data_IF_472523496428
#
_entry.id   IF_472523496428
#
_cell.length_a   1.000
_cell.length_b   1.000
_cell.length_c   1.000
_cell.angle_alpha   90.00
_cell.angle_beta   90.00
_cell.angle_gamma   90.00
#
_symmetry.space_group_name_H-M   'P 1'
#
loop_
_entity.id
_entity.type
_entity.pdbx_description
1 polymer ?
#
# COMPACT_ATOMS: atom_id res chain seq x y z
N UNK A 1 93.95 -41.51 -45.24
CA UNK A 1 95.30 -41.01 -44.91
C UNK A 1 95.90 -41.94 -45.32
N UNK A 2 97.19 -40.86 -46.40
CA UNK A 2 97.87 -42.19 -46.42
C UNK A 2 98.89 -42.83 -45.62
N UNK A 3 99.59 -44.05 -45.16
CA UNK A 3 100.43 -44.14 -44.45
C UNK A 3 101.41 -44.96 -45.35
N UNK A 4 102.81 -44.57 -45.02
CA UNK A 4 104.32 -45.02 -45.35
C UNK A 4 104.17 -46.17 -44.58
N UNK A 5 104.60 -47.73 -45.46
CA UNK A 5 104.81 -48.87 -44.41
C UNK A 5 106.56 -48.63 -44.44
N UNK A 6 107.13 -49.97 -43.80
CA UNK A 6 108.71 -49.73 -43.32
C UNK A 6 109.50 -50.22 -44.63
N UNK A 7 108.55 -50.37 -45.46
CA UNK A 7 109.09 -50.69 -47.16
C UNK A 7 108.69 -49.90 -48.19
N UNK A 8 108.22 -49.10 -47.84
CA UNK A 8 107.85 -47.76 -48.93
C UNK A 8 106.87 -47.84 -49.38
N UNK A 9 106.15 -48.54 -49.46
CA UNK A 9 104.47 -48.55 -49.57
C UNK A 9 103.56 -47.89 -49.28
N UNK A 10 102.90 -47.44 -49.83
CA UNK A 10 101.35 -46.31 -49.42
C UNK A 10 100.29 -47.01 -49.10
N UNK A 11 99.99 -47.46 -47.83
CA UNK A 11 98.25 -48.10 -47.62
C UNK A 11 97.52 -46.64 -47.28
N UNK A 12 96.19 -46.63 -48.02
CA UNK A 12 95.11 -45.98 -47.49
C UNK A 12 94.63 -46.62 -46.50
N UNK A 13 94.43 -45.83 -45.29
CA UNK A 13 93.20 -46.14 -44.04
C UNK A 13 92.60 -44.62 -43.91
N UNK A 14 90.87 -45.22 -43.40
CA UNK A 14 90.64 -44.13 -42.73
C UNK A 14 91.42 -43.33 -41.70
N UNK A 15 90.99 -42.43 -41.68
CA UNK A 15 91.43 -40.82 -40.65
C UNK A 15 90.44 -40.90 -39.49
N UNK A 16 90.91 -41.60 -38.68
CA UNK A 16 90.36 -41.44 -37.04
C UNK A 16 89.38 -40.13 -37.07
N UNK A 17 88.53 -40.44 -36.26
CA UNK A 17 87.93 -38.85 -35.54
C UNK A 17 89.00 -38.28 -34.25
N UNK A 18 89.69 -39.41 -33.91
CA UNK A 18 90.32 -38.58 -32.52
C UNK A 18 91.69 -37.71 -33.38
N UNK A 19 91.88 -38.22 -34.74
CA UNK A 19 93.07 -37.51 -35.64
C UNK A 19 92.58 -36.04 -36.21
N UNK A 20 91.94 -35.81 -35.72
CA UNK A 20 91.08 -34.66 -36.99
C UNK A 20 90.63 -33.61 -35.55
N UNK A 21 91.75 -32.27 -35.99
CA UNK A 21 90.83 -31.09 -35.30
C UNK A 21 89.49 -30.64 -35.40
N UNK A 22 88.54 -30.63 -34.88
CA UNK A 22 87.62 -30.34 -35.02
C UNK A 22 87.44 -28.58 -35.02
N UNK A 23 86.20 -28.24 -35.71
CA UNK A 23 86.61 -26.56 -35.66
C UNK A 23 85.05 -26.49 -34.37
N UNK A 24 85.10 -25.41 -33.95
CA UNK A 24 83.99 -24.66 -33.35
C UNK A 24 82.97 -24.39 -33.94
N UNK A 25 81.40 -24.80 -32.62
CA UNK A 25 80.34 -24.87 -33.20
C UNK A 25 80.09 -23.55 -32.65
N UNK A 26 79.73 -22.37 -32.84
CA UNK A 26 78.95 -21.22 -32.39
C UNK A 26 77.12 -21.37 -32.80
N UNK A 27 76.49 -20.50 -31.61
CA UNK A 27 75.42 -20.46 -31.66
C UNK A 27 74.88 -19.23 -31.32
N UNK A 28 73.73 -18.83 -32.02
CA UNK A 28 72.59 -17.51 -31.89
C UNK A 28 72.09 -17.58 -30.59
N UNK A 29 71.85 -16.31 -30.37
CA UNK A 29 70.94 -16.31 -28.37
C UNK A 29 69.64 -17.26 -28.54
N UNK A 30 68.78 -17.13 -29.57
CA UNK A 30 67.98 -17.86 -29.58
C UNK A 30 67.98 -20.01 -28.96
N UNK A 31 69.54 -19.97 -29.10
CA UNK A 31 69.77 -21.94 -28.85
C UNK A 31 71.23 -21.12 -27.93
N UNK A 32 71.45 -22.34 -26.92
CA UNK A 32 71.94 -22.79 -26.30
C UNK A 32 73.12 -24.16 -26.15
N UNK A 33 74.42 -24.03 -25.75
CA UNK A 33 75.21 -25.65 -25.61
C UNK A 33 74.67 -26.23 -24.38
N UNK A 34 74.42 -26.94 -24.48
CA UNK A 34 74.28 -27.91 -23.12
C UNK A 34 75.23 -29.09 -22.38
N UNK A 35 75.22 -29.63 -21.67
CA UNK A 35 76.05 -30.85 -21.25
C UNK A 35 77.22 -30.40 -20.92
N UNK A 36 77.56 -29.30 -20.80
CA UNK A 36 78.67 -28.90 -20.22
C UNK A 36 80.01 -28.30 -21.37
N UNK A 37 79.52 -28.49 -22.71
CA UNK A 37 80.52 -27.67 -23.85
C UNK A 37 79.51 -26.29 -23.91
N UNK A 38 80.78 -25.94 -24.28
CA UNK A 38 80.77 -24.41 -25.15
C UNK A 38 80.98 -24.20 -26.44
N UNK A 39 80.89 -25.27 -27.16
CA UNK A 39 81.03 -25.25 -28.92
C UNK A 39 82.65 -25.80 -28.99
N UNK A 40 83.35 -25.51 -28.35
CA UNK A 40 84.95 -25.58 -29.13
C UNK A 40 85.23 -27.36 -29.17
N UNK A 41 85.79 -27.47 -30.47
CA UNK A 41 86.17 -28.54 -31.30
C UNK A 41 85.11 -29.90 -31.66
N UNK A 42 83.68 -29.28 -31.40
CA UNK A 42 82.10 -29.58 -31.70
C UNK A 42 81.71 -29.93 -32.83
N UNK A 43 82.58 -29.43 -34.06
CA UNK A 43 81.95 -30.07 -35.72
C UNK A 43 82.24 -31.15 -35.57
N UNK A 44 83.06 -31.64 -35.51
CA UNK A 44 82.98 -33.09 -35.60
C UNK A 44 83.31 -34.13 -34.51
N UNK A 45 82.03 -33.63 -33.77
CA UNK A 45 82.03 -34.24 -32.39
C UNK A 45 80.29 -34.24 -31.57
N UNK A 46 79.86 -35.20 -30.80
CA UNK A 46 78.52 -34.81 -30.07
C UNK A 46 78.46 -33.06 -28.97
N UNK A 47 77.56 -32.72 -29.18
CA UNK A 47 77.51 -31.25 -28.76
C UNK A 47 76.07 -31.14 -28.39
N UNK A 48 75.50 -31.35 -27.23
CA UNK A 48 74.08 -30.85 -26.63
C UNK A 48 73.71 -29.38 -27.21
N UNK A 49 72.78 -29.37 -27.78
CA UNK A 49 72.13 -28.24 -28.04
C UNK A 49 70.46 -27.83 -28.10
N UNK A 50 70.36 -27.31 -26.83
CA UNK A 50 69.19 -26.91 -26.36
C UNK A 50 68.81 -25.28 -26.97
N UNK A 51 67.01 -25.18 -26.67
CA UNK A 51 66.92 -23.89 -26.70
C UNK A 51 67.10 -23.05 -25.37
N UNK A 52 67.40 -21.79 -25.50
CA UNK A 52 68.08 -21.42 -24.50
C UNK A 52 66.91 -20.41 -23.67
N UNK A 53 66.70 -19.89 -22.35
CA UNK A 53 65.59 -19.45 -21.91
C UNK A 53 65.50 -18.56 -22.50
N UNK A 54 63.67 -18.50 -22.30
CA UNK A 54 63.25 -17.20 -23.52
C UNK A 54 63.45 -16.90 -24.51
N UNK A 55 64.43 -18.01 -25.14
CA UNK A 55 64.24 -18.41 -26.58
C UNK A 55 63.54 -18.58 -27.37
N UNK A 56 62.49 -18.50 -27.09
CA UNK A 56 61.17 -18.77 -28.03
C UNK A 56 60.65 -17.15 -27.24
N UNK A 57 60.53 -16.23 -28.54
CA UNK A 57 60.08 -14.95 -28.13
C UNK A 57 58.46 -14.66 -29.10
N UNK A 58 57.93 -13.82 -28.87
CA UNK A 58 56.59 -13.33 -29.85
C UNK A 58 57.00 -13.54 -31.34
N UNK A 59 58.14 -12.64 -31.48
CA UNK A 59 58.15 -12.69 -33.22
C UNK A 59 58.70 -14.25 -33.37
N UNK A 60 59.50 -15.15 -32.68
CA UNK A 60 59.85 -16.14 -33.62
C UNK A 60 58.19 -17.24 -33.57
N UNK A 61 57.21 -16.86 -32.76
CA UNK A 61 56.02 -17.61 -33.26
C UNK A 61 54.83 -16.94 -34.33
N UNK A 62 54.84 -17.29 -35.12
CA UNK A 62 53.77 -16.76 -36.41
C UNK A 62 52.50 -16.60 -35.68
N UNK A 63 51.65 -15.58 -36.23
CA UNK A 63 50.52 -15.62 -35.72
C UNK A 63 49.86 -17.06 -36.32
N UNK A 64 48.87 -17.23 -35.09
CA UNK A 64 47.81 -18.39 -34.80
C UNK A 64 49.09 -19.43 -34.85
N UNK A 65 50.50 -19.51 -34.40
CA UNK A 65 51.53 -20.64 -33.74
C UNK A 65 50.92 -21.31 -32.80
N UNK A 66 49.90 -20.94 -31.89
CA UNK A 66 49.75 -21.39 -30.44
C UNK A 66 48.13 -21.44 -30.87
N UNK A 67 47.74 -22.76 -30.76
CA UNK A 67 46.47 -22.95 -31.59
C UNK A 67 45.53 -23.63 -29.76
N UNK A 68 44.15 -23.82 -29.49
CA UNK A 68 43.52 -24.51 -29.11
C UNK A 68 44.43 -25.70 -28.39
N UNK A 69 44.26 -26.57 -29.12
CA UNK A 69 45.22 -28.16 -29.01
C UNK A 69 46.38 -27.96 -28.21
N UNK A 70 47.33 -26.67 -28.60
CA UNK A 70 48.44 -26.56 -27.79
C UNK A 70 48.20 -25.54 -26.23
N UNK A 71 47.27 -25.24 -26.09
CA UNK A 71 46.47 -24.84 -24.77
C UNK A 71 46.27 -26.17 -23.90
N UNK A 72 46.54 -26.54 -23.06
CA UNK A 72 46.25 -27.53 -22.13
C UNK A 72 45.20 -27.26 -21.08
N UNK A 73 44.29 -28.20 -21.10
CA UNK A 73 42.70 -27.50 -20.10
C UNK A 73 43.22 -26.85 -18.81
N UNK A 74 42.62 -25.38 -19.08
CA UNK A 74 42.67 -24.58 -18.09
C UNK A 74 43.89 -24.05 -17.45
N UNK A 75 44.88 -23.87 -18.80
CA UNK A 75 46.23 -23.04 -18.96
C UNK A 75 45.76 -21.35 -19.14
N UNK A 76 44.65 -21.12 -19.61
CA UNK A 76 44.33 -19.66 -19.46
C UNK A 76 43.27 -19.44 -18.47
N UNK A 77 44.62 -18.73 -17.05
CA UNK A 77 43.77 -18.14 -16.04
C UNK A 77 42.90 -16.39 -16.19
N UNK A 78 42.72 -16.28 -15.19
CA UNK A 78 42.09 -14.81 -15.22
C UNK A 78 43.19 -13.69 -15.52
N UNK A 79 44.43 -14.34 -15.10
CA UNK A 79 45.63 -12.97 -15.21
C UNK A 79 45.80 -13.20 -16.62
N UNK A 80 45.84 -14.05 -17.50
CA UNK A 80 45.79 -14.14 -18.53
C UNK A 80 44.73 -13.20 -20.03
N UNK A 81 44.17 -12.92 -19.78
CA UNK A 81 42.68 -12.33 -19.82
C UNK A 81 42.86 -11.22 -19.13
N UNK A 82 43.08 -9.93 -20.12
CA UNK A 82 42.91 -8.92 -19.86
C UNK A 82 41.24 -8.02 -19.56
N UNK A 83 41.28 -7.36 -18.55
CA UNK A 83 40.55 -6.31 -18.34
C UNK A 83 39.51 -6.00 -19.49
N UNK A 84 37.59 -6.60 -19.29
CA UNK A 84 36.95 -6.45 -20.57
C UNK A 84 36.89 -7.43 -21.81
N UNK A 85 38.32 -7.93 -22.10
CA UNK A 85 38.62 -8.93 -23.01
C UNK A 85 37.41 -9.78 -23.30
N UNK A 86 36.62 -10.18 -22.59
CA UNK A 86 35.44 -10.72 -22.63
C UNK A 86 34.62 -9.84 -22.73
N UNK A 87 33.58 -9.60 -24.09
CA UNK A 87 32.72 -8.95 -24.03
C UNK A 87 31.50 -10.05 -24.43
N UNK A 88 30.12 -9.35 -24.34
CA UNK A 88 29.18 -10.40 -24.56
C UNK A 88 29.07 -10.78 -26.07
N UNK A 89 29.34 -10.24 -27.17
CA UNK A 89 29.85 -11.09 -28.17
C UNK A 89 30.86 -12.53 -28.50
N UNK A 90 31.53 -12.47 -27.22
CA UNK A 90 32.49 -13.43 -27.20
C UNK A 90 31.81 -14.31 -26.04
N UNK A 91 30.79 -14.75 -25.47
CA UNK A 91 29.46 -14.91 -24.83
C UNK A 91 29.25 -15.83 -25.47
N UNK A 92 28.49 -17.23 -25.64
CA UNK A 92 27.17 -17.39 -25.88
C UNK A 92 25.91 -16.89 -25.70
N UNK A 93 25.61 -15.93 -27.26
CA UNK A 93 24.27 -15.75 -27.17
C UNK A 93 23.23 -16.43 -25.70
N UNK A 94 22.34 -15.85 -25.15
CA UNK A 94 21.26 -16.43 -24.65
C UNK A 94 20.31 -16.73 -25.51
N UNK A 95 19.17 -17.79 -25.36
CA UNK A 95 18.24 -17.79 -26.69
C UNK A 95 17.14 -16.39 -26.56
N UNK A 96 16.30 -16.48 -27.53
CA UNK A 96 15.10 -15.53 -27.41
C UNK A 96 13.96 -15.46 -26.34
N UNK A 97 14.24 -14.35 -25.78
CA UNK A 97 13.56 -13.65 -24.45
C UNK A 97 14.37 -14.45 -23.17
N UNK A 98 15.54 -14.57 -23.38
CA UNK A 98 16.43 -14.74 -21.86
C UNK A 98 16.84 -13.61 -21.50
N UNK A 99 17.04 -13.14 -19.95
CA UNK A 99 17.63 -12.22 -19.25
C UNK A 99 19.34 -12.96 -18.65
N UNK A 100 20.38 -12.37 -19.00
CA UNK A 100 21.28 -12.93 -18.05
C UNK A 100 21.68 -12.39 -16.49
N UNK A 101 21.25 -13.34 -15.72
CA UNK A 101 21.48 -12.94 -14.32
C UNK A 101 22.65 -13.76 -13.68
N UNK A 102 23.19 -12.72 -12.64
CA UNK A 102 24.37 -13.98 -11.38
C UNK A 102 23.32 -14.65 -10.59
N UNK A 103 23.65 -15.64 -10.32
CA UNK A 103 22.46 -16.33 -9.25
C UNK A 103 23.88 -16.06 -8.16
N UNK A 104 22.73 -16.44 -6.85
CA UNK A 104 23.55 -16.55 -5.70
C UNK A 104 24.89 -16.94 -5.40
N UNK A 105 25.50 -17.93 -6.03
CA UNK A 105 26.45 -18.10 -6.11
C UNK A 105 27.91 -17.57 -7.20
N UNK A 106 27.46 -16.74 -7.27
CA UNK A 106 28.18 -15.53 -8.26
C UNK A 106 28.22 -16.04 -9.73
N UNK A 107 27.65 -17.29 -10.29
CA UNK A 107 27.12 -17.85 -12.07
C UNK A 107 26.93 -17.24 -12.19
N UNK A 108 27.19 -16.46 -13.81
CA UNK A 108 26.42 -15.97 -14.76
C UNK A 108 25.51 -17.51 -15.44
N UNK A 109 24.18 -17.53 -15.45
CA UNK A 109 23.42 -17.75 -15.59
C UNK A 109 22.41 -17.07 -16.84
N UNK A 110 21.30 -17.78 -17.56
CA UNK A 110 20.80 -17.51 -18.74
C UNK A 110 19.20 -17.80 -18.25
N UNK A 111 18.17 -17.04 -17.34
CA UNK A 111 16.79 -17.41 -17.07
C UNK A 111 16.14 -17.17 -18.10
N UNK A 112 14.81 -17.54 -18.54
CA UNK A 112 14.13 -16.83 -19.06
C UNK A 112 12.91 -15.63 -18.36
N UNK A 113 12.65 -14.81 -19.43
CA UNK A 113 11.93 -13.58 -19.46
C UNK A 113 10.53 -13.86 -18.50
N UNK A 114 9.96 -14.79 -18.48
CA UNK A 114 8.87 -15.36 -18.03
C UNK A 114 9.20 -15.84 -16.80
N UNK A 115 9.91 -16.49 -16.10
CA UNK A 115 10.64 -16.65 -14.39
C UNK A 115 11.07 -15.40 -13.76
N UNK A 116 11.66 -14.26 -14.30
CA UNK A 116 11.58 -13.26 -13.57
C UNK A 116 10.57 -12.32 -13.83
N UNK A 117 9.50 -12.94 -14.39
CA UNK A 117 8.25 -12.05 -14.12
C UNK A 117 7.26 -13.06 -13.17
N UNK A 118 7.43 -14.00 -13.04
CA UNK A 118 6.44 -14.81 -12.12
C UNK A 118 7.16 -14.38 -10.71
N UNK A 119 7.94 -14.17 -10.20
CA UNK A 119 8.44 -14.00 -8.78
C UNK A 119 7.34 -13.07 -8.15
N UNK A 120 7.08 -12.02 -9.34
CA UNK A 120 6.81 -10.45 -8.38
C UNK A 120 5.35 -10.46 -8.84
N UNK A 121 4.28 -11.80 -9.41
CA UNK A 121 2.99 -11.68 -9.25
C UNK A 121 2.31 -12.88 -8.43
N UNK A 122 2.90 -13.59 -7.66
CA UNK A 122 2.38 -13.97 -6.52
C UNK A 122 1.31 -13.51 -5.95
N UNK A 123 0.22 -12.59 -6.49
CA UNK A 123 -0.03 -12.14 -5.33
C UNK A 123 -0.38 -10.53 -5.11
N UNK A 124 0.83 -9.97 -5.65
CA UNK A 124 0.89 -8.62 -5.84
C UNK A 124 0.57 -7.60 -7.16
N UNK A 125 0.27 -6.76 -6.73
CA UNK A 125 -0.73 -5.41 -7.53
C UNK A 125 0.25 -5.26 -8.62
N UNK A 126 1.61 -5.71 -9.02
CA UNK A 126 2.54 -5.62 -9.81
C UNK A 126 2.88 -6.38 -11.27
N UNK A 127 3.13 -5.33 -12.35
CA UNK A 127 3.48 -6.13 -13.58
C UNK A 127 4.62 -5.52 -13.59
N UNK A 128 5.68 -6.61 -13.99
CA UNK A 128 6.90 -6.06 -15.08
C UNK A 128 6.86 -6.19 -16.75
N UNK A 129 6.97 -4.58 -17.54
CA UNK A 129 6.57 -4.99 -18.84
C UNK A 129 8.25 -4.69 -19.23
N UNK A 130 8.16 -4.02 -20.57
CA UNK A 130 9.12 -3.73 -21.01
C UNK A 130 9.76 -5.04 -21.99
N UNK A 131 11.04 -5.34 -22.73
CA UNK A 131 12.20 -6.00 -23.33
C UNK A 131 13.85 -5.60 -22.45
N UNK A 132 13.80 -4.26 -21.70
CA UNK A 132 14.99 -4.35 -21.00
C UNK A 132 16.09 -3.30 -22.15
N UNK A 133 15.69 -3.45 -23.15
CA UNK A 133 16.21 -2.18 -24.34
C UNK A 133 16.23 -1.26 -23.94
N UNK A 134 17.02 0.04 -24.13
CA UNK A 134 17.31 1.70 -24.47
C UNK A 134 15.92 1.88 -24.73
N UNK A 135 15.53 1.28 -26.17
CA UNK A 135 14.04 1.77 -26.13
C UNK A 135 13.03 1.59 -25.65
N UNK A 136 13.22 0.52 -24.74
CA UNK A 136 12.08 -0.17 -23.91
C UNK A 136 12.19 -0.92 -22.71
N UNK A 137 12.96 -0.09 -21.69
CA UNK A 137 13.34 -0.73 -20.58
C UNK A 137 12.49 -1.44 -19.80
N UNK A 138 12.85 -2.30 -18.34
CA UNK A 138 12.13 -2.73 -17.69
C UNK A 138 11.24 -1.79 -17.10
N UNK A 139 9.88 -1.77 -17.30
CA UNK A 139 9.01 -1.03 -16.03
C UNK A 139 8.49 -2.20 -14.75
N UNK A 140 7.62 -1.30 -14.16
CA UNK A 140 7.41 -1.98 -12.69
C UNK A 140 5.81 -0.85 -12.40
N UNK A 141 5.05 -1.88 -13.41
CA UNK A 141 3.84 -0.87 -13.12
C UNK A 141 3.03 -1.57 -12.24
N UNK A 142 2.43 -0.56 -11.27
CA UNK A 142 1.76 -1.26 -10.30
C UNK A 142 -0.36 -1.24 -10.68
N UNK A 143 -1.04 -2.33 -10.82
CA UNK A 143 -2.16 -1.97 -11.11
C UNK A 143 -3.24 -1.53 -10.15
N UNK A 144 -3.82 -0.41 -10.13
CA UNK A 144 -4.35 -0.28 -9.03
C UNK A 144 -5.93 -0.20 -9.18
N UNK A 145 -7.07 -0.51 -8.51
CA UNK A 145 -8.55 -0.88 -9.11
C UNK A 145 -9.26 -0.45 -7.70
N UNK A 146 -10.46 0.18 -7.91
CA UNK A 146 -11.59 0.30 -6.62
C UNK A 146 -11.12 1.07 -5.81
N UNK A 147 -11.78 2.18 -5.74
CA UNK A 147 -11.36 3.32 -4.95
C UNK A 147 -9.83 4.06 -5.19
N UNK A 148 -8.47 3.43 -5.96
CA UNK A 148 -7.09 3.96 -5.83
C UNK A 148 -7.45 4.35 -7.30
N UNK A 149 -6.11 4.96 -7.25
CA UNK A 149 -5.71 6.07 -8.07
C UNK A 149 -3.81 5.76 -8.40
N UNK A 150 -3.29 6.56 -9.28
CA UNK A 150 -1.80 6.57 -9.80
C UNK A 150 -1.59 8.18 -9.80
N UNK A 151 -1.55 8.84 -9.01
CA UNK A 151 -1.10 10.03 -9.99
C UNK A 151 0.25 10.62 -9.06
N UNK A 152 0.87 12.03 -9.62
CA UNK A 152 2.09 12.40 -9.32
C UNK A 152 3.18 11.22 -8.84
N UNK A 153 3.44 9.93 -9.33
CA UNK A 153 4.25 8.54 -9.20
C UNK A 153 3.85 7.73 -7.53
N UNK A 154 2.39 8.58 -7.12
CA UNK A 154 1.93 7.78 -5.78
C UNK A 154 0.78 7.19 -6.12
N UNK A 155 0.40 6.12 -5.15
CA UNK A 155 -0.47 5.61 -5.01
C UNK A 155 -1.93 6.25 -3.81
N UNK A 156 -2.73 6.36 -4.69
CA UNK A 156 -3.62 7.26 -3.59
C UNK A 156 -4.80 7.31 -3.47
N UNK A 157 -5.85 6.99 -2.43
CA UNK A 157 -7.11 7.36 -2.95
C UNK A 157 -7.93 8.01 -3.38
N UNK A 158 -9.58 7.63 -3.96
CA UNK A 158 -10.18 8.83 -4.57
C UNK A 158 -10.11 8.28 -6.00
N UNK A 159 -9.68 7.07 -6.44
CA UNK A 159 -10.07 6.87 -8.02
C UNK A 159 -11.67 6.47 -8.10
N UNK A 160 -12.11 6.08 -9.16
CA UNK A 160 -13.31 5.80 -9.23
C UNK A 160 -13.80 3.88 -8.10
N UNK A 161 -14.81 3.86 -7.78
CA UNK A 161 -15.15 2.48 -7.10
C UNK A 161 -15.48 1.80 -8.28
N UNK A 162 -15.13 0.35 -8.93
CA UNK A 162 -16.13 0.02 -9.67
C UNK A 162 -16.41 -1.37 -9.01
N UNK A 163 -16.76 -1.46 -7.84
CA UNK A 163 -17.89 -2.58 -6.92
C UNK A 163 -17.82 -2.08 -6.04
N UNK A 164 -18.60 -2.39 -5.20
CA UNK A 164 -18.96 -2.49 -3.72
C UNK A 164 -18.10 -3.05 -2.89
N UNK A 165 -17.43 -1.50 -1.81
CA UNK A 165 -16.26 -1.49 -1.16
C UNK A 165 -16.97 -1.43 0.53
N UNK A 166 -16.27 -2.35 1.50
CA UNK A 166 -16.65 -2.18 2.68
C UNK A 166 -15.51 -2.17 3.25
N UNK A 167 -15.49 -0.61 3.88
CA UNK A 167 -14.09 -0.85 5.15
C UNK A 167 -14.51 -1.07 6.39
N UNK A 168 -13.49 -2.50 6.62
CA UNK A 168 -13.57 -2.98 8.21
C UNK A 168 -12.15 -2.32 8.89
N UNK A 169 -12.98 -2.37 9.74
CA UNK A 169 -11.72 -1.85 10.99
C UNK A 169 -11.23 -2.70 11.68
N UNK A 170 -10.38 -3.64 11.72
CA UNK A 170 -9.84 -4.53 12.78
C UNK A 170 -8.96 -3.83 14.02
N UNK A 171 -9.89 -3.13 14.80
CA UNK A 171 -9.61 -2.19 16.37
C UNK A 171 -8.68 -1.21 15.70
N UNK A 172 -8.34 -0.58 14.86
CA UNK A 172 -7.94 0.09 14.42
C UNK A 172 -8.79 1.89 14.23
N UNK A 173 -8.40 2.54 14.49
CA UNK A 173 -9.64 4.35 14.00
C UNK A 173 -9.18 4.70 12.76
N UNK A 174 -10.45 4.77 12.18
CA UNK A 174 -10.31 5.20 11.14
C UNK A 174 -11.02 7.00 11.05
N UNK A 175 -10.08 7.89 11.03
CA UNK A 175 -9.99 9.13 11.15
C UNK A 175 -9.91 10.05 9.79
N UNK A 176 -11.00 10.35 9.46
CA UNK A 176 -11.17 11.77 8.35
C UNK A 176 -10.53 12.99 8.60
N UNK A 177 -9.27 13.32 8.53
CA UNK A 177 -9.18 15.08 9.45
C UNK A 177 -9.19 15.90 7.91
N UNK A 178 -10.31 16.54 8.17
CA UNK A 178 -10.36 17.40 6.94
C UNK A 178 -9.43 18.59 7.25
N UNK A 179 -8.71 18.88 7.93
CA UNK A 179 -8.10 20.16 8.20
C UNK A 179 -8.55 21.08 8.70
N UNK A 180 -9.78 21.27 9.38
CA UNK A 180 -10.82 22.18 9.51
C UNK A 180 -11.82 22.59 8.85
N UNK A 181 -12.07 21.85 7.44
CA UNK A 181 -12.74 22.32 6.71
C UNK A 181 -14.18 21.20 7.11
N UNK A 182 -15.25 21.89 6.58
CA UNK A 182 -16.25 20.75 7.04
C UNK A 182 -16.22 18.82 5.81
N UNK A 183 -16.87 18.31 6.62
CA UNK A 183 -17.00 17.07 5.92
C UNK A 183 -17.87 16.95 4.85
N UNK A 184 -17.74 17.22 3.77
CA UNK A 184 -19.18 17.07 2.59
C UNK A 184 -19.55 16.09 2.47
N UNK A 185 -20.24 15.39 2.50
CA UNK A 185 -21.17 14.01 1.54
C UNK A 185 -21.45 14.89 0.90
N UNK A 186 -21.36 14.63 -0.75
CA UNK A 186 -21.67 14.90 -1.98
C UNK A 186 -22.90 13.47 -2.51
N UNK A 187 -24.25 13.98 -3.12
CA UNK A 187 -24.77 12.91 -3.90
C UNK A 187 -25.48 11.96 -2.54
N UNK A 188 -25.45 12.49 -1.59
CA UNK A 188 -26.90 12.46 -0.95
C UNK A 188 -28.04 12.25 -1.29
N UNK A 189 -29.25 11.97 -1.41
CA UNK A 189 -30.50 12.00 -2.35
C UNK A 189 -31.07 13.15 -1.38
N UNK A 190 -31.79 13.74 -2.64
CA UNK A 190 -32.60 15.14 -2.11
C UNK A 190 -33.74 14.46 -0.68
N UNK A 191 -33.80 15.29 0.50
CA UNK A 191 -34.33 15.09 1.61
C UNK A 191 -35.71 15.31 1.47
N UNK A 192 -36.82 14.03 1.88
CA UNK A 192 -37.60 14.46 2.64
C UNK A 192 -38.14 15.36 3.68
N UNK A 193 -38.46 16.09 3.61
CA UNK A 193 -38.94 17.00 5.00
C UNK A 193 -40.17 16.58 6.52
N UNK A 194 -40.25 15.88 5.46
CA UNK A 194 -41.68 15.07 6.57
C UNK A 194 -40.87 13.78 6.98
N UNK A 195 -40.38 13.60 7.13
CA UNK A 195 -39.14 11.86 7.20
C UNK A 195 -37.89 12.03 7.47
N UNK A 196 -37.07 13.27 7.06
CA UNK A 196 -35.87 13.39 7.47
C UNK A 196 -35.69 13.77 8.84
N UNK A 197 -34.69 12.62 9.39
CA UNK A 197 -34.19 13.13 10.93
C UNK A 197 -32.92 13.88 10.47
N UNK A 198 -32.99 15.10 11.38
CA UNK A 198 -32.07 15.84 11.61
C UNK A 198 -30.57 14.99 11.85
N UNK A 199 -29.58 14.87 11.58
CA UNK A 199 -28.38 14.62 12.00
C UNK A 199 -27.41 15.44 12.69
N UNK A 200 -27.43 15.04 13.74
CA UNK A 200 -25.99 16.55 14.78
C UNK A 200 -25.17 15.53 15.60
N UNK A 201 -23.84 16.20 15.55
CA UNK A 201 -22.94 15.08 16.04
C UNK A 201 -23.35 14.90 17.58
N UNK A 202 -22.89 14.04 18.29
CA UNK A 202 -23.17 13.89 20.01
C UNK A 202 -21.99 14.83 20.25
N UNK A 203 -21.77 15.61 21.19
CA UNK A 203 -20.66 16.73 21.50
C UNK A 203 -19.69 15.98 22.36
N UNK A 204 -20.08 14.85 22.91
CA UNK A 204 -19.20 13.68 23.66
C UNK A 204 -18.84 12.54 23.16
N UNK A 205 -19.29 12.56 22.24
CA UNK A 205 -18.81 11.01 21.14
C UNK A 205 -18.24 11.27 20.09
N UNK A 206 -18.45 12.29 19.51
CA UNK A 206 -18.49 12.65 17.96
C UNK A 206 -19.19 11.88 16.94
N UNK A 207 -20.04 11.31 17.66
CA UNK A 207 -20.98 10.38 16.75
C UNK A 207 -22.01 11.01 16.22
N UNK A 208 -22.34 10.80 14.94
CA UNK A 208 -23.16 11.41 14.02
C UNK A 208 -24.87 10.73 14.81
N UNK A 209 -25.89 11.64 15.19
CA UNK A 209 -27.25 10.73 16.07
C UNK A 209 -28.32 11.62 15.47
N UNK A 210 -29.28 10.74 14.91
CA UNK A 210 -30.55 11.64 15.04
C UNK A 210 -31.18 12.16 15.73
N UNK A 211 -31.64 13.63 15.71
CA UNK A 211 -33.01 14.34 16.14
C UNK A 211 -33.47 14.70 15.92
N UNK A 212 -34.78 14.48 16.37
CA UNK A 212 -36.37 14.53 15.81
C UNK A 212 -36.50 15.99 16.74
N UNK A 213 -37.41 16.42 15.50
CA UNK A 213 -37.54 18.22 15.47
C UNK A 213 -37.82 18.86 16.95
N UNK A 214 -37.46 19.80 17.39
CA UNK A 214 -37.55 19.98 18.94
C UNK A 214 -38.88 20.66 19.15
N UNK A 215 -39.41 20.01 19.78
CA UNK A 215 -40.76 20.12 20.73
C UNK A 215 -40.09 21.61 21.66
N UNK A 216 -40.91 22.18 21.95
CA UNK A 216 -40.57 22.68 23.13
C UNK A 216 -40.67 22.34 24.13
N UNK A 217 -39.32 22.93 25.10
CA UNK A 217 -39.31 22.23 26.74
C UNK A 217 -40.44 22.11 27.23
N UNK A 218 -41.59 23.28 27.40
CA UNK A 218 -43.14 23.86 28.66
C UNK A 218 -43.83 23.87 27.23
N UNK A 219 -44.83 24.09 27.56
CA UNK A 219 -46.17 25.07 27.35
C UNK A 219 -47.13 25.22 28.16
N UNK A 220 -47.73 25.94 28.22
CA UNK A 220 -48.97 26.28 28.84
C UNK A 220 -50.49 25.29 28.26
N UNK A 221 -51.04 25.14 29.13
CA UNK A 221 -52.35 23.70 28.71
C UNK A 221 -53.50 24.69 28.25
N UNK A 222 -54.11 24.67 27.38
CA UNK A 222 -55.03 25.51 26.67
C UNK A 222 -56.18 25.96 28.10
N UNK A 223 -56.96 26.99 27.45
CA UNK A 223 -57.84 27.49 28.26
C UNK A 223 -59.14 26.31 28.95
N UNK A 224 -59.53 25.99 30.07
CA UNK A 224 -59.90 25.17 30.50
C UNK A 224 -61.22 25.65 31.44
N UNK A 225 -62.30 25.77 31.50
CA UNK A 225 -63.73 25.77 32.22
C UNK A 225 -63.40 25.00 33.36
N UNK A 226 -63.29 25.42 34.98
CA UNK A 226 -64.03 24.74 35.95
C UNK A 226 -65.14 25.31 36.22
N UNK A 227 -66.18 24.50 36.56
CA UNK A 227 -67.21 24.65 37.15
C UNK A 227 -67.13 24.65 38.64
N UNK A 228 -67.72 25.71 38.97
CA UNK A 228 -67.72 26.57 40.96
C UNK A 228 -69.01 26.54 41.29
N UNK A 229 -69.65 26.32 40.62
CA UNK A 229 -71.56 26.13 40.96
C UNK A 229 -71.56 24.97 42.28
N UNK A 230 -70.87 24.40 42.48
CA UNK A 230 -70.89 23.42 44.19
C UNK A 230 -69.65 22.90 44.54
N UNK A 231 -69.90 23.58 45.91
CA UNK A 231 -68.57 23.23 46.68
C UNK A 231 -68.20 21.61 46.70
N UNK A 232 -66.98 20.82 46.98
CA UNK A 232 -66.48 19.78 46.80
C UNK A 232 -65.24 19.54 46.36
N UNK A 233 -64.87 17.55 46.30
CA UNK A 233 -63.54 17.51 45.84
C UNK A 233 -63.81 16.85 44.51
N UNK A 234 -63.76 17.39 43.43
CA UNK A 234 -63.73 17.03 41.90
C UNK A 234 -62.00 16.51 41.30
N UNK A 235 -62.62 15.90 39.98
CA UNK A 235 -60.79 15.36 39.51
C UNK A 235 -61.15 15.90 38.04
N UNK A 236 -60.27 16.16 37.84
CA UNK A 236 -60.42 16.37 35.90
C UNK A 236 -58.98 15.99 35.46
N UNK A 237 -59.30 15.44 33.95
CA UNK A 237 -58.23 14.51 33.44
C UNK A 237 -57.38 15.82 32.36
N UNK A 238 -56.40 16.40 32.97
CA UNK A 238 -55.69 17.48 32.03
C UNK A 238 -55.18 17.21 31.12
N UNK A 239 -54.64 15.89 30.30
CA UNK A 239 -54.05 15.54 29.58
C UNK A 239 -54.99 15.09 28.80
N UNK A 240 -56.54 14.45 28.50
CA UNK A 240 -57.56 14.13 27.85
C UNK A 240 -57.67 15.71 27.32
N UNK A 241 -58.48 16.49 28.17
CA UNK A 241 -58.77 17.59 27.95
C UNK A 241 -57.68 18.58 26.82
N UNK A 242 -56.34 18.66 27.41
CA UNK A 242 -55.70 19.02 26.01
C UNK A 242 -55.37 17.98 24.85
N UNK A 243 -55.80 16.94 24.85
CA UNK A 243 -55.81 16.34 23.64
C UNK A 243 -57.27 15.97 23.12
N UNK A 244 -58.47 16.44 23.70
CA UNK A 244 -59.52 16.64 23.15
C UNK A 244 -59.57 18.11 22.70
N UNK A 245 -58.29 19.17 22.81
CA UNK A 245 -58.56 20.75 21.86
C UNK A 245 -57.64 20.46 20.70
N UNK A 246 -56.62 19.95 21.15
CA UNK A 246 -55.52 19.04 19.68
C UNK A 246 -55.93 18.66 18.84
N UNK A 247 -57.17 17.50 19.10
CA UNK A 247 -57.58 16.65 17.99
C UNK A 247 -59.06 16.97 17.69
N UNK A 248 -60.08 17.50 18.53
CA UNK A 248 -61.29 17.48 18.68
C UNK A 248 -62.05 18.01 17.55
N UNK A 249 -63.30 18.13 17.28
CA UNK A 249 -63.96 18.60 16.38
C UNK A 249 -64.32 20.08 16.21
N UNK A 250 -64.17 20.69 15.59
CA UNK A 250 -64.31 22.30 15.36
C UNK A 250 -63.04 23.21 15.35
N UNK A 251 -61.78 22.37 15.78
CA UNK A 251 -60.90 23.07 14.79
C UNK A 251 -60.74 24.24 13.55
N UNK A 252 -60.61 25.76 13.82
CA UNK A 252 -60.30 26.60 12.82
C UNK A 252 -59.23 26.64 12.38
N UNK A 253 -58.79 25.92 11.46
CA UNK A 253 -56.85 26.36 11.04
C UNK A 253 -56.97 27.43 9.77
N UNK A 254 -56.22 28.04 9.52
CA UNK A 254 -55.92 28.55 8.00
C UNK A 254 -55.84 27.94 6.94
N UNK A 255 -56.25 28.26 5.96
CA UNK A 255 -55.95 27.35 4.70
C UNK A 255 -54.78 27.07 4.31
N UNK A 256 -54.74 25.27 4.22
CA UNK A 256 -53.57 24.36 4.20
C UNK A 256 -53.19 23.99 5.80
N UNK A 257 -53.83 24.61 6.49
CA UNK A 257 -54.05 23.79 7.72
C UNK A 257 -53.98 22.43 8.44
N UNK A 258 -53.29 21.93 8.52
CA UNK A 258 -53.68 20.06 9.06
C UNK A 258 -54.98 20.11 10.21
N UNK A 259 -55.36 18.92 9.68
CA UNK A 259 -56.97 19.11 10.46
C UNK A 259 -56.59 18.82 12.20
N UNK A 260 -55.74 18.40 12.38
CA UNK A 260 -55.10 18.05 14.16
C UNK A 260 -53.63 19.09 14.24
N UNK A 261 -53.87 19.92 15.68
CA UNK A 261 -52.29 20.23 15.75
C UNK A 261 -51.43 19.09 16.54
N UNK A 262 -50.16 19.51 16.20
CA UNK A 262 -49.51 18.24 16.69
C UNK A 262 -49.13 18.76 17.86
N UNK A 263 -49.40 17.34 18.57
CA UNK A 263 -49.34 16.85 20.26
C UNK A 263 -48.47 15.89 21.04
N UNK A 264 -48.72 15.98 22.06
CA UNK A 264 -47.84 14.63 23.04
C UNK A 264 -48.56 13.85 23.27
N UNK A 265 -48.90 12.53 22.57
CA UNK A 265 -50.34 11.42 22.89
C UNK A 265 -50.05 10.46 24.21
N UNK A 266 -49.13 11.20 24.79
CA UNK A 266 -48.95 9.75 25.94
C UNK A 266 -48.44 11.28 27.26
N UNK A 267 -49.42 10.50 28.45
CA UNK A 267 -49.80 11.33 30.01
C UNK A 267 -48.50 11.06 30.24
N UNK A 268 -47.39 9.91 30.27
CA UNK A 268 -46.23 9.88 31.09
C UNK A 268 -45.11 10.74 30.30
N UNK A 269 -45.38 11.25 29.01
CA UNK A 269 -44.01 12.07 28.32
C UNK A 269 -44.14 13.49 28.96
N UNK A 270 -44.93 13.54 29.99
CA UNK A 270 -45.01 15.30 30.34
C UNK A 270 -44.80 15.20 31.99
N UNK A 271 -44.72 16.49 32.55
CA UNK A 271 -44.78 16.98 33.70
C UNK A 271 -45.15 17.76 33.37
N UNK A 272 -46.19 17.78 34.94
CA UNK A 272 -47.43 18.68 35.13
C UNK A 272 -47.47 19.76 36.17
N UNK A 273 -47.31 21.11 35.85
CA UNK A 273 -47.09 22.61 37.11
C UNK A 273 -48.54 22.92 37.15
N UNK A 274 -48.71 23.36 38.51
CA UNK A 274 -50.09 24.67 38.73
C UNK A 274 -48.87 25.89 39.06
N UNK A 275 -48.40 26.64 38.27
CA UNK A 275 -48.13 28.14 38.72
C UNK A 275 -48.51 28.82 39.40
N UNK A 276 -49.65 28.90 39.45
CA UNK A 276 -50.64 29.70 39.81
C UNK A 276 -51.94 29.37 39.91
N UNK A 277 -52.86 29.01 41.53
CA UNK A 277 -54.09 29.06 41.65
C UNK A 277 -54.67 30.36 42.60
N UNK A 278 -55.99 30.79 42.45
CA UNK A 278 -56.70 31.31 43.28
C UNK A 278 -57.26 30.74 44.59
N UNK A 279 -56.29 30.58 45.84
CA UNK A 279 -56.62 29.50 46.82
C UNK A 279 -58.06 30.50 47.52
N UNK A 280 -58.30 31.27 47.57
CA UNK A 280 -59.84 31.24 48.26
C UNK A 280 -61.27 30.62 47.78
N UNK A 281 -60.84 29.97 46.11
CA UNK A 281 -61.84 29.38 45.17
C UNK A 281 -61.47 28.21 45.38
N UNK A 282 -60.19 27.64 45.16
CA UNK A 282 -59.48 26.04 45.37
C UNK A 282 -58.88 26.25 46.16
N UNK A 283 -58.38 24.75 46.64
CA UNK A 283 -57.75 23.84 48.14
C UNK A 283 -57.47 22.52 47.27
N UNK A 284 -56.67 22.02 48.32
CA UNK A 284 -56.12 20.55 48.01
C UNK A 284 -56.01 20.17 46.70
N UNK A 285 -54.75 21.03 46.22
CA UNK A 285 -54.51 20.74 44.51
C UNK A 285 -53.28 19.78 44.74
N UNK A 286 -53.65 18.72 43.76
CA UNK A 286 -52.55 17.05 43.47
C UNK A 286 -52.77 16.83 41.80
N UNK A 287 -51.92 16.61 41.33
CA UNK A 287 -51.81 16.07 40.16
C UNK A 287 -51.00 14.79 39.99
N UNK A 288 -51.90 13.97 39.38
CA UNK A 288 -51.02 12.49 39.40
C UNK A 288 -49.77 12.57 38.24
N UNK A 289 -49.12 11.10 37.73
CA UNK A 289 -48.21 11.11 36.60
C UNK A 289 -49.16 11.00 35.16
N UNK A 290 -50.14 10.93 35.15
CA UNK A 290 -51.61 10.86 33.64
C UNK A 290 -52.09 12.16 33.79
N UNK A 291 -51.35 12.52 34.50
CA UNK A 291 -52.11 14.01 34.68
C UNK A 291 -53.55 14.19 34.83
N UNK A 292 -53.88 13.62 35.56
CA UNK A 292 -55.19 14.09 36.79
C UNK A 292 -54.77 14.94 37.88
N UNK A 293 -56.01 15.79 37.47
CA UNK A 293 -55.71 17.06 38.92
C UNK A 293 -56.88 16.65 39.67
N UNK A 294 -56.62 16.76 40.91
CA UNK A 294 -57.66 16.69 42.08
C UNK A 294 -57.71 18.08 42.80
N UNK A 295 -58.92 18.80 42.92
CA UNK A 295 -58.75 19.85 43.82
C UNK A 295 -60.38 19.76 44.24
N UNK A 296 -60.21 21.01 45.45
CA UNK A 296 -61.60 21.14 46.58
C UNK A 296 -62.24 22.63 45.98
N UNK A 297 -62.98 22.84 45.67
CA UNK A 297 -63.89 23.89 45.29
C UNK A 297 -64.41 24.37 46.54
N UNK A 298 -64.17 25.26 47.64
CA UNK A 298 -64.34 26.04 48.83
C UNK A 298 -65.41 26.68 49.09
N UNK A 299 -66.33 25.75 50.20
CA UNK A 299 -67.47 26.52 50.47
C UNK A 299 -67.84 28.00 50.60
N UNK A 300 -68.63 29.01 50.18
CA UNK A 300 -68.66 30.15 49.77
C UNK A 300 -67.59 30.79 49.10
N UNK A 301 -66.84 30.25 48.03
CA UNK A 301 -65.70 30.94 47.32
C UNK A 301 -66.20 31.87 46.56
N UNK A 302 -65.68 32.84 46.14
CA UNK A 302 -66.18 34.52 46.14
C UNK A 302 -65.39 34.45 44.30
N UNK A 303 -65.96 34.57 43.79
CA UNK A 303 -65.45 34.09 42.06
C UNK A 303 -65.15 35.76 41.48
N UNK A 304 -63.97 36.01 41.50
CA UNK A 304 -63.54 37.36 40.62
C UNK A 304 -62.87 37.36 38.98
N UNK A 305 -63.26 38.37 38.51
CA UNK A 305 -62.10 38.16 37.38
C UNK A 305 -60.76 37.52 37.69
N UNK A 306 -60.24 37.54 38.57
CA UNK A 306 -58.95 36.89 39.01
C UNK A 306 -58.78 35.37 39.62
N UNK A 307 -60.24 35.26 39.24
CA UNK A 307 -60.63 33.30 39.95
C UNK A 307 -59.68 32.20 38.89
N UNK A 308 -58.64 32.20 38.48
CA UNK A 308 -58.21 31.69 37.75
C UNK A 308 -56.84 30.22 37.85
N UNK A 309 -56.42 29.41 37.12
CA UNK A 309 -54.93 28.79 37.43
C UNK A 309 -54.06 28.58 35.92
N UNK A 310 -53.19 28.78 36.47
CA UNK A 310 -52.43 28.80 35.05
C UNK A 310 -51.47 27.18 35.33
N UNK A 311 -51.45 26.45 34.36
CA UNK A 311 -51.04 24.81 33.99
C UNK A 311 -50.07 24.76 33.46
N UNK A 312 -49.00 24.68 33.42
CA UNK A 312 -47.90 23.89 32.51
C UNK A 312 -47.70 22.66 32.13
N UNK A 313 -47.29 22.30 30.85
CA UNK A 313 -46.69 20.57 30.93
C UNK A 313 -44.90 20.86 30.50
N UNK A 314 -44.45 20.10 31.08
CA UNK A 314 -43.18 20.01 30.46
C UNK A 314 -43.05 19.14 29.62
N UNK A 315 -41.97 18.67 28.87
CA UNK A 315 -41.41 17.63 28.38
C UNK A 315 -40.51 17.01 28.38
N UNK A 316 -40.86 15.40 29.19
CA UNK A 316 -39.50 14.86 29.27
C UNK A 316 -38.35 15.05 28.81
#
# INVERSE_FOLDING_TARGET
VGVVQADGSVVYQNISSESVDGADLSVSEGIVFTGGTDGTGKLLAAAGIGIADGGVTTDKLANDAVTNEKLADNAVQTENIADGAVTPGKMEAGNADQVMITNAAGNVEWIDRSEFNANMNKGNVTLVSGDGTESNPFLVDVSVNNGLSVADEHIQLGGNLVRETTITQNSNTLEIATGGSDLAVTGLPAGDAAADNIVAIDPSSGVLKQLKAAMPKFFYMPSVVFDVSASGTFTRNLHQEYLDQFTGTGLVGSQGAPSSIPNLPTATDLYYYITYYDNTVFSNIAIDQNGVLTYTVNSGATVTEGSFMNIVFVVK
#
